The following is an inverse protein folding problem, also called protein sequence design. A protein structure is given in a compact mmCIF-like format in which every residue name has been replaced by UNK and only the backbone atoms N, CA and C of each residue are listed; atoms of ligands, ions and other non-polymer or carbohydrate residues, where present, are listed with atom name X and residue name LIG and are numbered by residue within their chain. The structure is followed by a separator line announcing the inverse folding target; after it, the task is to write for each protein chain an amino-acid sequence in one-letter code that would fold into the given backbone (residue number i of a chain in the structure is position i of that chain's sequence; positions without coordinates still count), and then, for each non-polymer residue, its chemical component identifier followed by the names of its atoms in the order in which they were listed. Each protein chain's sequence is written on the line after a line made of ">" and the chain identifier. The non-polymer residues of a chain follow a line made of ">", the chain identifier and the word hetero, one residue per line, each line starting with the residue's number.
data_IF_056087798428
#
_entry.id   IF_056087798428
#
_cell.length_a   1.000
_cell.length_b   1.000
_cell.length_c   1.000
_cell.angle_alpha   90.00
_cell.angle_beta   90.00
_cell.angle_gamma   90.00
#
_symmetry.space_group_name_H-M   'P 1'
#
loop_
_entity.id
_entity.type
_entity.pdbx_description
1 polymer ?
#
# COMPACT_ATOMS: atom_id res chain seq x y z
N UNK A 1 -6.25 -42.60 28.32
CA UNK A 1 -6.06 -41.25 27.33
C UNK A 1 -5.40 -40.12 27.77
N UNK A 2 -4.45 -39.78 27.33
CA UNK A 2 -3.30 -38.88 27.70
C UNK A 2 -3.00 -37.38 27.16
N UNK A 3 -3.18 -36.85 27.62
CA UNK A 3 -2.77 -35.15 27.99
C UNK A 3 -2.64 -34.71 26.14
N UNK A 4 -3.14 -33.59 25.85
CA UNK A 4 -2.51 -32.15 25.17
C UNK A 4 -3.68 -31.00 26.16
N UNK A 5 -2.75 -30.25 26.93
CA UNK A 5 -2.88 -28.36 27.20
C UNK A 5 -2.34 -28.25 25.81
N UNK A 6 -2.87 -27.32 25.13
CA UNK A 6 -3.10 -26.64 24.04
C UNK A 6 -2.49 -25.56 24.74
N UNK A 7 -1.09 -25.18 25.43
CA UNK A 7 -0.52 -24.13 25.23
C UNK A 7 -0.52 -23.81 23.36
N UNK A 8 -1.12 -23.78 22.61
CA UNK A 8 -0.65 -22.75 21.55
C UNK A 8 0.16 -21.77 21.48
N UNK A 9 1.15 -21.76 21.12
CA UNK A 9 2.08 -20.69 20.92
C UNK A 9 2.01 -19.48 20.23
N UNK A 10 1.56 -18.23 20.98
CA UNK A 10 1.11 -17.26 20.59
C UNK A 10 2.29 -16.37 21.00
N UNK A 11 3.73 -17.09 19.46
CA UNK A 11 4.96 -16.79 19.10
C UNK A 11 5.11 -17.17 17.59
N UNK A 12 4.94 -15.99 16.91
CA UNK A 12 5.19 -15.95 15.90
C UNK A 12 4.81 -15.29 15.00
N UNK A 13 4.60 -13.84 15.34
CA UNK A 13 4.68 -12.63 13.98
C UNK A 13 5.41 -12.71 13.60
N UNK A 14 5.38 -13.17 12.24
CA UNK A 14 5.80 -13.46 11.18
C UNK A 14 4.96 -12.47 10.17
N UNK A 15 4.93 -11.49 10.71
CA UNK A 15 4.97 -10.36 9.60
C UNK A 15 6.06 -10.77 8.34
N UNK A 16 5.03 -11.08 7.54
CA UNK A 16 5.48 -11.14 6.34
C UNK A 16 5.55 -10.20 5.67
N UNK A 17 6.83 -9.57 5.46
CA UNK A 17 7.06 -8.27 4.83
C UNK A 17 7.69 -8.74 3.43
N UNK A 18 6.72 -8.88 2.52
CA UNK A 18 7.51 -9.16 1.55
C UNK A 18 7.78 -8.06 0.44
N UNK A 19 9.33 -7.89 0.73
CA UNK A 19 10.11 -7.27 -0.50
C UNK A 19 10.13 -7.21 -1.80
N UNK A 20 8.69 -6.70 -2.15
CA UNK A 20 8.89 -6.84 -3.64
C UNK A 20 9.95 -5.56 -4.16
N UNK A 21 10.81 -6.10 -5.12
CA UNK A 21 11.78 -5.53 -5.90
C UNK A 21 10.55 -4.79 -7.02
N UNK A 22 10.51 -3.51 -6.74
CA UNK A 22 9.55 -2.68 -8.17
C UNK A 22 11.08 -2.52 -8.90
N UNK A 23 11.48 -3.84 -9.59
CA UNK A 23 12.63 -3.09 -10.66
C UNK A 23 12.89 -2.11 -10.96
N UNK A 24 14.27 -1.30 -10.29
CA UNK A 24 14.86 -0.57 -10.50
C UNK A 24 15.28 -0.15 -11.97
N UNK A 25 14.80 0.73 -12.44
CA UNK A 25 15.08 1.68 -13.31
C UNK A 25 15.44 2.86 -12.79
N UNK A 26 16.38 3.01 -12.60
CA UNK A 26 17.03 4.62 -12.08
C UNK A 26 16.18 5.92 -12.43
N UNK A 27 15.32 6.58 -11.82
CA UNK A 27 15.12 7.67 -11.38
C UNK A 27 14.77 8.03 -10.22
N UNK A 28 16.02 8.67 -9.91
CA UNK A 28 16.54 9.08 -8.04
C UNK A 28 15.17 9.61 -6.96
N UNK A 29 13.96 9.35 -7.41
CA UNK A 29 12.84 9.76 -6.74
C UNK A 29 11.90 8.93 -6.44
N UNK A 30 12.44 7.32 -6.69
CA UNK A 30 11.55 6.41 -6.46
C UNK A 30 10.76 5.96 -4.86
N UNK A 31 9.55 6.80 -5.00
CA UNK A 31 8.71 6.69 -3.19
C UNK A 31 8.32 5.75 -2.68
N UNK A 32 8.72 4.29 -2.32
CA UNK A 32 8.26 3.47 -1.65
C UNK A 32 6.77 3.61 -0.97
N UNK A 33 5.86 2.93 -1.61
CA UNK A 33 4.59 2.76 -0.22
C UNK A 33 4.25 1.33 0.30
N UNK A 34 4.17 1.47 1.75
CA UNK A 34 3.35 0.13 2.22
C UNK A 34 2.37 0.63 2.28
N UNK A 35 1.91 -0.92 1.75
CA UNK A 35 0.12 -1.47 1.88
C UNK A 35 -0.27 -2.39 2.33
N UNK A 36 -1.51 -2.34 3.37
CA UNK A 36 -1.89 -3.70 3.65
C UNK A 36 -1.65 -5.07 2.12
N UNK A 37 -1.59 -6.17 2.72
CA UNK A 37 -1.60 -6.99 1.68
C UNK A 37 -2.79 -7.37 1.06
N UNK A 38 -3.71 -7.13 1.78
CA UNK A 38 -5.15 -7.31 1.09
C UNK A 38 -5.26 -6.23 0.16
N UNK A 39 -4.84 -5.21 0.34
CA UNK A 39 -5.44 -3.97 -0.44
C UNK A 39 -4.29 -4.22 -1.94
N UNK A 40 -3.28 -4.94 -1.41
CA UNK A 40 -1.94 -5.33 -2.39
C UNK A 40 -2.85 -6.32 -3.48
N UNK A 41 -3.73 -7.46 -3.14
CA UNK A 41 -4.36 -8.15 -3.95
C UNK A 41 -5.23 -7.82 -4.46
N UNK A 42 -6.18 -6.75 -3.80
CA UNK A 42 -7.37 -5.89 -4.43
C UNK A 42 -6.46 -5.21 -5.70
N UNK A 43 -5.95 -4.27 -5.67
CA UNK A 43 -5.03 -3.65 -6.61
C UNK A 43 -4.56 -4.19 -7.94
N UNK A 44 -3.95 -5.28 -7.26
CA UNK A 44 -3.27 -6.34 -8.39
C UNK A 44 -4.90 -7.00 -9.22
N UNK A 45 -5.60 -7.67 -8.66
CA UNK A 45 -6.59 -7.77 -9.48
C UNK A 45 -7.34 -6.84 -10.29
N UNK A 46 -7.07 -6.04 -9.74
CA UNK A 46 -8.03 -4.75 -10.54
C UNK A 46 -6.70 -4.17 -11.80
N UNK A 47 -5.70 -4.29 -11.28
CA UNK A 47 -4.53 -4.10 -12.34
C UNK A 47 -5.22 -4.93 -13.88
N UNK A 48 -5.07 -6.31 -13.75
CA UNK A 48 -5.31 -7.25 -14.53
C UNK A 48 -6.47 -6.93 -15.32
N UNK A 49 -7.61 -6.62 -14.43
CA UNK A 49 -9.08 -6.54 -14.74
C UNK A 49 -8.83 -5.50 -16.04
N UNK A 50 -8.38 -4.16 -15.79
CA UNK A 50 -8.24 -2.92 -16.24
C UNK A 50 -7.23 -3.19 -17.58
N UNK A 51 -6.19 -4.27 -17.20
CA UNK A 51 -5.27 -4.32 -18.24
C UNK A 51 -4.43 -2.94 -18.39
N UNK A 52 -3.89 -2.43 -17.31
CA UNK A 52 -3.08 -1.38 -16.95
C UNK A 52 -2.29 -1.82 -15.93
N UNK A 53 -0.98 -0.97 -15.40
CA UNK A 53 -0.56 -1.13 -14.86
C UNK A 53 -0.65 -0.53 -13.65
N UNK A 54 -0.51 -1.46 -12.07
CA UNK A 54 -0.39 -0.82 -11.14
C UNK A 54 -0.41 0.34 -10.74
N UNK A 55 0.64 1.00 -11.17
CA UNK A 55 1.17 2.34 -11.29
C UNK A 55 -0.10 3.88 -11.61
N UNK A 56 -0.53 3.11 -12.67
CA UNK A 56 -0.95 4.04 -13.18
C UNK A 56 -2.65 3.79 -12.47
N UNK A 57 -3.19 3.22 -12.49
CA UNK A 57 -3.89 2.54 -11.62
C UNK A 57 -4.33 3.42 -10.28
N UNK A 58 -2.90 3.09 -9.48
CA UNK A 58 -3.09 4.16 -8.50
C UNK A 58 -3.25 5.45 -8.52
N UNK A 59 -1.87 6.22 -9.27
CA UNK A 59 -2.35 7.58 -9.80
C UNK A 59 -3.18 7.91 -10.39
N UNK A 60 -4.07 7.04 -10.85
CA UNK A 60 -5.65 7.55 -11.14
C UNK A 60 -6.43 7.49 -10.31
N UNK A 61 -6.38 6.76 -9.12
CA UNK A 61 -7.40 6.43 -7.60
C UNK A 61 -6.80 7.83 -7.09
N UNK A 62 -5.86 8.53 -7.23
CA UNK A 62 -4.97 9.44 -6.35
C UNK A 62 -5.62 10.76 -6.90
N UNK A 63 -5.72 10.80 -8.04
CA UNK A 63 -6.51 11.85 -9.08
C UNK A 63 -8.17 12.15 -8.85
N UNK A 64 -8.43 11.09 -8.70
CA UNK A 64 -10.02 10.91 -8.75
C UNK A 64 -10.44 11.56 -7.06
N UNK A 65 -9.45 11.05 -6.33
CA UNK A 65 -9.59 11.55 -4.99
C UNK A 65 -9.73 12.98 -4.97
N UNK A 66 -8.29 13.29 -5.50
CA UNK A 66 -8.08 14.83 -5.41
C UNK A 66 -9.11 15.72 -6.11
N UNK A 67 -9.62 14.90 -7.06
CA UNK A 67 -10.54 16.05 -7.81
C UNK A 67 -12.11 16.31 -7.06
N UNK A 68 -12.56 14.87 -6.43
CA UNK A 68 -13.88 15.16 -5.49
C UNK A 68 -13.15 15.75 -4.16
N UNK A 69 -12.48 16.16 -3.87
CA UNK A 69 -11.90 16.34 -2.41
C UNK A 69 -10.77 17.42 -2.13
N UNK A 70 -11.29 18.42 -2.44
CA UNK A 70 -10.44 19.32 -2.96
C UNK A 70 -9.93 20.46 -1.64
N UNK A 71 -10.87 20.55 -0.58
CA UNK A 71 -10.56 20.70 0.77
C UNK A 71 -9.55 19.98 1.96
N UNK A 72 -9.43 18.70 1.21
CA UNK A 72 -8.38 17.51 2.00
C UNK A 72 -7.32 17.58 1.14
N UNK A 73 -7.19 17.93 0.19
CA UNK A 73 -5.93 18.47 -0.69
C UNK A 73 -5.38 20.16 -0.13
N UNK A 74 -6.14 20.68 -0.01
CA UNK A 74 -5.49 21.84 0.86
C UNK A 74 -4.93 22.02 2.08
N UNK A 75 -5.74 21.08 2.90
CA UNK A 75 -5.48 21.09 4.42
C UNK A 75 -4.04 20.04 4.25
N UNK A 76 -4.21 19.25 3.77
CA UNK A 76 -2.69 17.55 3.13
C UNK A 76 -1.58 19.58 2.29
N UNK A 77 -1.58 20.01 1.87
CA UNK A 77 -0.48 20.73 1.54
C UNK A 77 -0.47 21.97 3.04
N UNK A 78 -0.54 22.84 3.16
CA UNK A 78 -0.93 23.25 4.19
C UNK A 78 -0.07 22.53 5.39
N UNK A 79 -0.23 21.40 5.78
CA UNK A 79 -0.06 20.40 6.47
C UNK A 79 1.73 20.43 6.14
N UNK A 80 2.06 20.00 4.76
CA UNK A 80 3.19 19.95 4.23
C UNK A 80 4.20 20.51 4.11
N UNK A 81 4.04 22.16 3.91
CA UNK A 81 4.49 23.38 4.45
C UNK A 81 4.86 23.66 5.97
N UNK A 82 3.68 23.30 6.66
CA UNK A 82 4.29 23.15 7.97
C UNK A 82 5.65 22.26 8.44
N UNK A 83 5.64 21.85 7.67
CA UNK A 83 6.55 20.32 8.36
C UNK A 83 8.02 21.13 7.68
N UNK A 84 8.28 22.06 6.72
CA UNK A 84 9.67 22.01 6.00
C UNK A 84 9.82 23.21 6.65
#
# INVERSE_FOLDING_TARGET
>A
MKSRDYRDDNNKKNKNIINTNILERKTDNSKSIRIYEEDYNFIDFLSIWKKDTMVSLINSMIKEYKESHPEEVEKYKAFQEFQK
#
